data_IF_123848805516
#
_entry.id   IF_123848805516
#
_cell.length_a   1.000
_cell.length_b   1.000
_cell.length_c   1.000
_cell.angle_alpha   90.00
_cell.angle_beta   90.00
_cell.angle_gamma   90.00
#
_symmetry.space_group_name_H-M   'P 1'
#
loop_
_entity.id
_entity.type
_entity.pdbx_description
1 polymer ?
#
# COMPACT_ATOMS: atom_id res chain seq x y z
N UNK A 1 39.09 55.65 5.23
CA UNK A 1 41.01 55.49 5.20
C UNK A 1 41.06 54.54 3.88
N UNK A 2 42.35 55.08 3.10
CA UNK A 2 42.66 54.38 1.76
C UNK A 2 42.32 53.09 2.09
N UNK A 3 41.96 52.44 0.91
CA UNK A 3 41.84 50.85 0.82
C UNK A 3 42.76 50.35 0.13
N UNK A 4 44.16 49.74 0.51
CA UNK A 4 44.75 49.21 -0.70
C UNK A 4 44.16 48.09 -1.34
N UNK A 5 44.52 47.83 -2.63
CA UNK A 5 44.05 46.92 -3.27
C UNK A 5 44.43 45.64 -2.54
N UNK A 6 45.23 45.39 -2.63
CA UNK A 6 46.27 43.92 -1.74
C UNK A 6 45.46 43.45 -0.35
N UNK A 7 44.76 44.77 0.52
CA UNK A 7 44.18 44.51 1.78
C UNK A 7 42.91 43.93 0.94
N UNK A 8 42.61 44.41 -0.02
CA UNK A 8 40.95 43.98 -0.39
C UNK A 8 40.73 42.22 -1.21
N UNK A 9 41.87 42.40 -1.76
CA UNK A 9 42.35 40.94 -2.60
C UNK A 9 42.34 39.83 -1.23
N UNK A 10 42.94 40.18 -0.13
CA UNK A 10 42.99 39.10 0.76
C UNK A 10 42.22 39.06 1.10
N UNK A 11 41.26 39.98 1.76
CA UNK A 11 40.02 39.66 2.63
C UNK A 11 38.82 39.25 1.51
N UNK A 12 39.00 39.35 -0.07
CA UNK A 12 37.75 38.54 -0.44
C UNK A 12 38.57 37.14 -1.12
N UNK A 13 39.59 36.75 -0.66
CA UNK A 13 40.24 35.42 -0.58
C UNK A 13 39.93 34.87 0.49
N UNK A 14 39.62 35.46 1.51
CA UNK A 14 39.76 34.64 3.02
C UNK A 14 38.08 34.33 3.03
N UNK A 15 37.17 35.21 2.89
CA UNK A 15 36.26 35.25 2.37
C UNK A 15 35.53 33.77 1.72
N UNK A 16 36.10 33.96 0.42
CA UNK A 16 36.07 33.16 -0.45
C UNK A 16 36.44 31.20 0.22
N UNK A 17 37.48 31.50 0.63
CA UNK A 17 37.86 30.67 1.16
C UNK A 17 36.99 29.42 2.27
N UNK A 18 36.47 30.66 3.19
CA UNK A 18 35.07 30.42 4.30
C UNK A 18 34.03 29.79 3.47
N UNK A 19 33.53 30.79 2.46
CA UNK A 19 32.75 30.33 1.89
C UNK A 19 32.19 28.96 1.33
N UNK A 20 33.30 28.83 0.30
CA UNK A 20 33.49 27.62 -0.29
C UNK A 20 33.58 26.04 0.80
N UNK A 21 34.21 26.08 1.69
CA UNK A 21 34.43 25.29 2.74
C UNK A 21 32.87 24.95 3.35
N UNK A 22 31.86 26.07 3.68
CA UNK A 22 30.82 26.42 4.49
C UNK A 22 30.02 25.48 3.32
N UNK A 23 29.90 25.70 1.93
CA UNK A 23 29.05 25.04 1.15
C UNK A 23 29.37 23.76 0.65
N UNK A 24 30.31 23.15 0.98
CA UNK A 24 31.19 21.77 0.64
C UNK A 24 30.82 20.97 1.89
N UNK A 25 30.78 21.80 2.85
CA UNK A 25 30.33 21.17 4.56
C UNK A 25 28.44 20.47 4.37
N UNK A 26 27.75 21.98 3.67
CA UNK A 26 26.63 21.65 3.84
C UNK A 26 25.83 20.49 2.81
N UNK A 27 26.52 20.02 1.72
CA UNK A 27 26.44 19.24 0.47
C UNK A 27 27.00 17.62 1.36
N UNK A 28 28.33 17.94 1.51
CA UNK A 28 28.55 16.56 2.77
C UNK A 28 27.69 15.88 3.36
N UNK A 29 27.43 17.04 4.52
CA UNK A 29 26.39 16.87 5.42
C UNK A 29 25.31 16.06 4.43
N UNK A 30 24.24 16.73 3.91
CA UNK A 30 22.82 16.13 3.32
C UNK A 30 23.35 14.75 2.75
N UNK A 31 24.69 14.62 1.45
CA UNK A 31 24.97 13.57 1.24
C UNK A 31 25.47 12.47 2.39
N UNK A 32 25.31 12.63 3.68
CA UNK A 32 26.03 11.71 4.30
C UNK A 32 24.96 11.57 5.12
N UNK A 33 23.66 12.09 5.58
CA UNK A 33 22.71 12.28 6.26
C UNK A 33 21.70 11.20 5.43
N UNK A 34 21.74 11.34 3.93
CA UNK A 34 21.15 10.19 3.29
C UNK A 34 21.20 9.37 3.23
N UNK A 35 23.56 8.66 3.06
CA UNK A 35 22.96 7.95 3.55
C UNK A 35 22.50 6.87 4.85
N UNK A 36 23.03 7.38 5.82
CA UNK A 36 22.59 6.99 7.06
C UNK A 36 21.19 6.74 6.88
N UNK A 37 20.20 7.07 6.48
CA UNK A 37 18.83 7.00 6.17
C UNK A 37 18.71 6.09 5.44
N UNK A 38 19.44 5.85 4.29
CA UNK A 38 18.88 4.80 3.25
C UNK A 38 19.08 3.42 3.75
N UNK A 39 19.30 3.51 5.07
CA UNK A 39 20.04 1.66 5.98
C UNK A 39 18.99 1.66 6.81
N UNK A 40 17.86 2.83 6.66
CA UNK A 40 16.05 2.59 7.70
C UNK A 40 15.18 1.41 6.92
N UNK A 41 15.57 0.69 7.48
CA UNK A 41 14.44 -0.42 7.06
C UNK A 41 13.11 -0.34 6.28
N UNK A 42 12.54 -0.79 5.75
CA UNK A 42 11.00 -0.09 5.57
C UNK A 42 10.42 -0.64 6.36
N UNK A 43 9.65 0.21 7.27
CA UNK A 43 8.57 -0.30 8.24
C UNK A 43 7.52 -0.63 7.27
N UNK A 44 7.56 -1.88 7.38
CA UNK A 44 6.68 -2.77 6.64
C UNK A 44 5.93 -3.36 7.66
N UNK A 45 4.84 -2.38 7.84
CA UNK A 45 3.42 -2.87 9.28
C UNK A 45 2.57 -3.00 8.02
N UNK A 46 2.11 -4.20 8.09
CA UNK A 46 1.96 -5.42 7.10
C UNK A 46 0.17 -4.45 6.75
N UNK A 47 -0.70 -3.88 7.67
CA UNK A 47 -1.65 -3.40 7.65
C UNK A 47 -1.73 -1.69 6.80
N UNK A 48 -0.48 -1.23 6.99
CA UNK A 48 -0.78 -0.11 6.43
C UNK A 48 -0.72 0.22 4.74
N UNK A 49 -0.37 -0.95 3.91
CA UNK A 49 -0.92 -0.98 2.48
C UNK A 49 -1.80 -1.98 1.87
N UNK A 50 -2.68 -2.25 3.22
CA UNK A 50 -4.10 -2.91 2.70
C UNK A 50 -5.25 -1.96 2.73
N UNK A 51 -5.17 -1.04 2.91
CA UNK A 51 -6.28 -0.12 3.09
C UNK A 51 -6.21 1.58 2.03
N UNK A 52 -5.14 1.53 1.09
CA UNK A 52 -4.88 2.31 -0.41
C UNK A 52 -5.48 2.01 -1.31
N UNK A 53 -5.63 0.30 -1.46
CA UNK A 53 -6.27 -0.10 -2.46
C UNK A 53 -7.65 -0.47 -2.80
N UNK A 54 -8.34 0.26 -2.04
CA UNK A 54 -9.87 -0.14 -1.79
C UNK A 54 -11.09 1.56 -2.17
N UNK A 55 -10.17 2.23 -2.98
CA UNK A 55 -10.77 3.16 -4.19
C UNK A 55 -10.96 2.30 -5.52
N UNK A 56 -12.25 2.61 -5.51
CA UNK A 56 -12.93 1.23 -7.36
C UNK A 56 -13.18 -0.19 -7.08
N UNK A 57 -13.89 -0.24 -6.23
CA UNK A 57 -14.82 -1.62 -6.60
C UNK A 57 -16.13 -2.08 -5.43
N UNK A 58 -17.18 -1.26 -6.26
CA UNK A 58 -18.20 -1.63 -5.75
C UNK A 58 -18.87 -1.13 -3.99
N UNK A 59 -19.88 -0.08 -4.15
CA UNK A 59 -20.94 0.10 -3.23
C UNK A 59 -21.34 -1.43 -2.80
N UNK A 60 -21.22 -2.98 -2.76
CA UNK A 60 -21.91 -3.75 -2.48
C UNK A 60 -22.90 -3.02 -0.55
N UNK A 61 -23.86 -2.88 -1.33
CA UNK A 61 -24.85 -2.50 -0.48
C UNK A 61 -25.31 -4.08 0.28
N UNK A 62 -24.68 -4.57 1.64
CA UNK A 62 -24.59 -5.23 2.17
C UNK A 62 -26.47 -5.30 2.91
N UNK A 63 -27.21 -6.14 1.91
CA UNK A 63 -28.70 -6.04 2.06
C UNK A 63 -28.43 -7.06 3.32
N UNK A 64 -29.03 -6.89 4.44
CA UNK A 64 -28.87 -8.26 5.76
C UNK A 64 -30.01 -8.43 5.35
N UNK A 65 -29.71 -10.02 5.07
CA UNK A 65 -31.37 -10.95 4.23
C UNK A 65 -31.94 -11.64 6.10
N UNK A 66 -33.35 -11.81 5.97
CA UNK A 66 -33.94 -12.42 7.20
C UNK A 66 -33.01 -13.90 7.52
N UNK A 67 -32.34 -13.95 8.73
CA UNK A 67 -31.48 -15.51 9.24
C UNK A 67 -33.08 -16.78 8.44
N UNK A 68 -34.26 -16.59 8.39
CA UNK A 68 -35.00 -17.79 7.90
C UNK A 68 -34.83 -17.87 6.29
N UNK A 69 -34.62 -16.68 5.53
CA UNK A 69 -34.20 -17.23 3.67
C UNK A 69 -32.99 -17.73 3.88
N UNK A 70 -31.43 -17.62 4.91
CA UNK A 70 -30.68 -18.68 5.06
C UNK A 70 -31.05 -19.87 4.98
N UNK A 71 -31.82 -20.26 6.12
CA UNK A 71 -31.93 -21.57 6.41
C UNK A 71 -32.81 -21.91 5.39
N UNK A 72 -33.98 -21.95 4.87
CA UNK A 72 -34.34 -22.46 3.68
C UNK A 72 -33.81 -22.94 2.74
N UNK A 73 -32.92 -21.58 2.39
CA UNK A 73 -31.91 -21.96 1.24
C UNK A 73 -30.39 -23.06 1.65
N UNK A 74 -30.18 -23.47 2.92
CA UNK A 74 -29.26 -24.34 3.23
C UNK A 74 -30.16 -25.47 3.24
N UNK A 75 -31.13 -25.78 3.31
CA UNK A 75 -32.16 -26.58 3.82
C UNK A 75 -32.25 -27.28 2.58
N UNK A 76 -32.55 -26.74 1.28
CA UNK A 76 -32.62 -27.03 0.04
C UNK A 76 -31.36 -27.83 -0.31
N UNK A 77 -30.47 -27.19 -0.31
CA UNK A 77 -28.95 -27.39 -0.80
C UNK A 77 -28.58 -28.45 -0.31
N UNK A 78 -28.83 -28.77 1.20
CA UNK A 78 -28.45 -30.19 2.26
C UNK A 78 -29.40 -31.06 1.90
N UNK A 79 -30.49 -31.23 1.55
CA UNK A 79 -31.50 -32.25 0.93
C UNK A 79 -31.19 -32.74 -0.35
N UNK A 80 -30.36 -32.08 -1.45
CA UNK A 80 -30.50 -31.96 -2.68
C UNK A 80 -28.98 -32.79 -2.84
N UNK A 81 -28.11 -32.74 -1.61
CA UNK A 81 -26.75 -34.05 -1.84
C UNK A 81 -27.29 -35.17 -1.11
N UNK A 82 -28.36 -35.87 -0.48
CA UNK A 82 -28.46 -37.10 0.03
C UNK A 82 -29.28 -37.81 -0.74
N UNK A 83 -30.20 -37.32 -1.74
CA UNK A 83 -30.86 -37.81 -2.83
C UNK A 83 -30.48 -38.22 -4.42
N UNK A 84 -29.19 -37.90 -4.32
CA UNK A 84 -28.55 -37.75 -5.84
C UNK A 84 -28.16 -39.50 -6.29
N UNK A 85 -28.92 -40.41 -5.82
CA UNK A 85 -28.60 -41.37 -6.55
C UNK A 85 -30.17 -42.40 -6.88
N UNK A 86 -31.30 -42.02 -5.92
CA UNK A 86 -32.28 -42.67 -6.39
C UNK A 86 -33.45 -41.43 -6.85
N UNK A 87 -33.32 -40.15 -7.05
CA UNK A 87 -34.46 -39.62 -7.72
C UNK A 87 -34.20 -39.46 -9.25
N UNK A 88 -33.16 -39.90 -9.87
CA UNK A 88 -32.48 -39.68 -11.24
C UNK A 88 -33.46 -41.22 -11.94
N UNK A 89 -33.43 -42.17 -11.25
CA UNK A 89 -34.03 -43.55 -11.71
C UNK A 89 -35.39 -43.05 -11.88
N UNK A 90 -36.07 -42.84 -11.25
CA UNK A 90 -37.30 -42.38 -10.86
C UNK A 90 -38.38 -41.60 -12.39
N UNK A 91 -37.66 -40.45 -12.98
CA UNK A 91 -38.10 -39.69 -13.83
C UNK A 91 -37.74 -39.88 -15.02
N UNK A 92 -37.00 -41.10 -14.99
CA UNK A 92 -36.97 -41.58 -16.76
C UNK A 92 -37.70 -42.72 -17.03
N UNK A 93 -38.16 -43.79 -16.64
CA UNK A 93 -39.46 -44.52 -16.22
C UNK A 93 -40.66 -44.08 -16.14
N UNK A 94 -41.00 -42.50 -16.30
CA UNK A 94 -41.80 -41.95 -16.62
C UNK A 94 -42.29 -41.39 -17.48
N UNK A 95 -41.81 -41.06 -18.37
CA UNK A 95 -41.83 -40.66 -19.86
C UNK A 95 -41.61 -41.51 -21.34
N UNK A 96 -41.61 -42.53 -20.96
CA UNK A 96 -41.43 -43.62 -22.06
C UNK A 96 -43.17 -44.35 -21.74
N UNK A 97 -43.92 -44.15 -21.20
CA UNK A 97 -45.30 -44.52 -21.43
C UNK A 97 -46.19 -43.05 -22.17
#
# INVERSE_FOLDING_TARGET
MKINSTRALTVILLVTMLGAGAVSALQGFALGRLALQDVHQPNVDPFHKLGSNQEASSQQKRMIMPESEILESVEAETNKGETGKDAKAKKQARNQE
#
